data_IF_861880596778
#
_entry.id   IF_861880596778
#
_cell.length_a   1.000
_cell.length_b   1.000
_cell.length_c   1.000
_cell.angle_alpha   90.00
_cell.angle_beta   90.00
_cell.angle_gamma   90.00
#
_symmetry.space_group_name_H-M   'P 1'
#
loop_
_entity.id
_entity.type
_entity.pdbx_description
1 polymer ?
#
# COMPACT_ATOMS: atom_id res chain seq x y z
N UNK A 1 -12.72 -8.88 9.04
CA UNK A 1 -12.32 -7.28 8.22
C UNK A 1 -12.43 -8.31 6.85
N UNK A 2 -12.96 -7.49 6.10
CA UNK A 2 -13.20 -7.87 4.70
C UNK A 2 -11.91 -7.85 3.96
N UNK A 3 -11.45 -8.37 2.83
CA UNK A 3 -10.70 -8.19 2.36
C UNK A 3 -10.48 -6.54 1.45
N UNK A 4 -11.16 -5.98 1.09
CA UNK A 4 -11.03 -4.86 0.66
C UNK A 4 -10.42 -3.62 1.96
N UNK A 5 -11.17 -4.24 3.15
CA UNK A 5 -10.64 -3.16 4.36
C UNK A 5 -9.10 -3.18 4.57
N UNK A 6 -8.63 -4.41 4.09
CA UNK A 6 -7.24 -5.10 4.86
C UNK A 6 -6.45 -4.01 3.62
N UNK A 7 -6.79 -3.99 2.46
CA UNK A 7 -5.70 -3.46 1.50
C UNK A 7 -6.06 -2.00 1.52
N UNK A 8 -7.30 -1.13 2.23
CA UNK A 8 -7.49 0.31 2.44
C UNK A 8 -6.28 0.64 3.68
N UNK A 9 -6.59 -0.56 4.88
CA UNK A 9 -5.50 0.09 5.78
C UNK A 9 -4.42 -0.16 5.17
N UNK A 10 -3.79 -0.76 4.65
CA UNK A 10 -2.30 -1.02 3.70
C UNK A 10 -1.81 0.50 2.82
N UNK A 11 -2.72 0.20 2.20
CA UNK A 11 -2.74 2.04 1.03
C UNK A 11 -2.68 3.20 1.93
N UNK A 12 -3.44 3.03 3.61
CA UNK A 12 -3.63 4.19 4.65
C UNK A 12 -1.97 4.12 4.79
N UNK A 13 -1.27 3.13 5.39
CA UNK A 13 -0.09 3.03 6.20
C UNK A 13 1.40 3.24 4.92
N UNK A 14 1.21 2.76 3.78
CA UNK A 14 1.99 3.22 2.88
C UNK A 14 1.88 4.61 2.39
N UNK A 15 0.78 5.18 2.30
CA UNK A 15 0.48 7.14 1.78
C UNK A 15 0.62 7.81 2.64
N UNK A 16 1.25 7.58 4.00
CA UNK A 16 1.68 7.94 5.51
C UNK A 16 3.44 8.06 4.94
N UNK A 17 3.78 6.78 4.61
CA UNK A 17 5.26 6.77 4.18
C UNK A 17 5.86 7.43 3.18
N UNK A 18 5.43 7.05 2.00
CA UNK A 18 5.27 7.54 0.49
C UNK A 18 4.44 8.58 0.08
N UNK A 19 4.64 9.31 -1.07
CA UNK A 19 3.72 9.33 -1.71
C UNK A 19 2.89 8.83 -2.51
N UNK A 20 1.58 9.01 -3.09
CA UNK A 20 0.61 8.24 -4.50
C UNK A 20 1.41 8.48 -5.38
N UNK A 21 2.33 9.05 -6.04
CA UNK A 21 3.31 8.83 -7.22
C UNK A 21 4.04 7.85 -6.87
N UNK A 22 4.99 8.08 -6.17
CA UNK A 22 6.06 6.98 -6.07
C UNK A 22 5.94 5.81 -5.87
N UNK A 23 4.48 5.92 -4.50
CA UNK A 23 3.56 4.33 -4.81
C UNK A 23 3.07 3.75 -6.77
N UNK A 24 2.98 4.65 -7.24
CA UNK A 24 1.96 4.48 -8.70
C UNK A 24 3.21 3.37 -9.45
N UNK A 25 4.56 4.07 -9.41
CA UNK A 25 5.46 3.16 -10.10
C UNK A 25 5.87 2.09 -9.07
N UNK A 26 6.07 2.20 -7.79
CA UNK A 26 6.58 1.19 -7.02
C UNK A 26 5.81 0.11 -7.05
N UNK A 27 4.17 -0.02 -7.34
CA UNK A 27 3.33 -1.02 -7.11
C UNK A 27 2.56 -1.29 -8.60
N UNK A 28 2.60 -0.65 -9.75
CA UNK A 28 2.67 -0.58 -11.21
C UNK A 28 0.88 -0.09 -10.53
N UNK A 29 0.52 0.43 -9.76
CA UNK A 29 -0.95 1.03 -9.74
C UNK A 29 -1.34 2.58 -9.92
N UNK A 30 -2.09 2.84 -10.68
CA UNK A 30 -2.19 4.08 -10.99
C UNK A 30 -2.59 5.10 -9.79
N UNK A 31 -1.93 6.01 -9.75
CA UNK A 31 -1.94 7.01 -8.55
C UNK A 31 -3.72 7.42 -8.50
N UNK A 32 -4.90 7.23 -9.36
CA UNK A 32 -5.36 8.01 -8.81
C UNK A 32 -6.38 6.52 -8.74
N UNK A 33 -6.02 5.29 -9.22
CA UNK A 33 -6.46 4.04 -8.55
C UNK A 33 -6.27 3.56 -7.04
N UNK A 34 -5.15 4.07 -6.94
CA UNK A 34 -4.77 4.10 -5.36
C UNK A 34 -5.86 5.13 -4.18
N UNK A 35 -5.71 6.34 -4.80
CA UNK A 35 -6.64 7.28 -4.47
C UNK A 35 -7.77 6.78 -4.16
N UNK A 36 -8.41 5.87 -5.07
CA UNK A 36 -9.91 5.69 -5.13
C UNK A 36 -10.09 4.53 -3.98
N UNK A 37 -9.38 3.15 -3.79
CA UNK A 37 -9.02 2.33 -3.44
C UNK A 37 -9.02 2.94 -1.88
N UNK A 38 -7.66 3.61 -1.46
CA UNK A 38 -7.12 4.17 -0.13
C UNK A 38 -8.96 4.59 0.44
N UNK A 39 -9.45 5.60 0.02
CA UNK A 39 -11.12 6.20 0.40
C UNK A 39 -12.39 5.64 0.07
N UNK A 40 -11.96 4.15 -0.40
CA UNK A 40 -13.30 3.26 -0.41
C UNK A 40 -13.75 3.76 -1.39
N UNK A 41 -14.02 4.47 -2.50
CA UNK A 41 -14.35 4.87 -3.78
C UNK A 41 -14.20 3.55 -5.02
N UNK A 42 -13.29 3.07 -4.86
CA UNK A 42 -13.25 1.76 -5.67
C UNK A 42 -13.69 0.18 -4.95
N UNK A 43 -14.60 -0.09 -5.74
CA UNK A 43 -14.49 -1.34 -4.46
C UNK A 43 -13.87 -2.69 -5.99
N UNK A 44 -14.49 -4.02 -5.46
CA UNK A 44 -14.00 -4.67 -6.36
C UNK A 44 -12.84 -4.57 -7.48
N UNK A 45 -11.46 -4.10 -7.04
CA UNK A 45 -10.41 -3.95 -7.33
C UNK A 45 -9.67 -5.26 -7.64
N UNK A 46 -9.21 -5.64 -9.13
CA UNK A 46 -8.74 -6.91 -9.63
C UNK A 46 -7.46 -8.04 -8.67
N UNK A 47 -7.66 -8.86 -8.63
CA UNK A 47 -6.55 -9.32 -7.37
C UNK A 47 -5.36 -9.04 -7.78
N UNK A 48 -4.55 -8.93 -8.62
CA UNK A 48 -3.23 -8.44 -9.09
C UNK A 48 -3.29 -7.12 -8.57
N UNK A 49 -3.86 -6.23 -8.67
CA UNK A 49 -3.79 -4.45 -7.81
C UNK A 49 -3.70 -5.13 -6.14
N UNK A 50 -4.41 -5.86 -6.16
CA UNK A 50 -4.74 -6.40 -4.32
C UNK A 50 -3.07 -7.07 -4.19
N UNK A 51 -2.50 -7.86 -4.97
CA UNK A 51 -1.72 -8.81 -4.83
C UNK A 51 -0.23 -7.55 -4.51
N UNK A 52 -0.07 -6.71 -5.69
CA UNK A 52 0.95 -5.88 -5.57
C UNK A 52 0.80 -4.91 -4.75
N UNK A 53 -0.14 -4.58 -3.98
CA UNK A 53 -0.36 -3.97 -3.05
C UNK A 53 -0.02 -4.07 -1.79
N UNK A 54 -0.32 -5.35 -1.34
CA UNK A 54 0.20 -6.45 -0.22
C UNK A 54 1.57 -6.83 -0.02
N UNK A 55 1.78 -7.07 -1.47
CA UNK A 55 3.49 -7.97 -1.17
C UNK A 55 4.71 -6.70 -1.55
N UNK A 56 4.32 -5.33 -1.93
CA UNK A 56 5.00 -4.33 -1.85
C UNK A 56 4.82 -3.70 0.13
N UNK A 57 3.34 -3.71 0.80
CA UNK A 57 3.62 -3.40 2.03
C UNK A 57 4.37 -4.72 2.89
N UNK A 58 4.04 -6.12 2.75
CA UNK A 58 4.73 -6.87 3.46
C UNK A 58 6.50 -6.49 3.10
N UNK A 59 6.85 -6.31 1.94
CA UNK A 59 8.17 -6.05 1.79
C UNK A 59 9.04 -4.66 2.40
N UNK A 60 8.01 -3.72 2.73
CA UNK A 60 8.20 -2.65 3.56
C UNK A 60 8.28 -2.89 4.66
N UNK A 61 7.29 -3.20 5.39
CA UNK A 61 6.95 -3.75 7.03
C UNK A 61 8.56 -4.36 7.06
N UNK A 62 8.62 -5.35 6.50
CA UNK A 62 9.99 -6.21 7.21
C UNK A 62 11.17 -5.63 7.13
N UNK A 63 11.33 -4.58 5.84
CA UNK A 63 12.52 -3.32 5.94
C UNK A 63 12.33 -2.88 7.31
N UNK A 64 11.19 -2.17 7.97
CA UNK A 64 11.43 -1.27 8.94
C UNK A 64 11.19 -1.87 10.38
N UNK A 65 11.45 -3.32 10.03
CA UNK A 65 11.18 -4.02 11.38
C UNK A 65 13.03 -4.75 11.79
N UNK A 66 13.47 -4.77 10.24
CA UNK A 66 15.21 -5.22 10.47
C UNK A 66 15.96 -3.83 10.51
N UNK A 67 15.31 -2.70 10.58
CA UNK A 67 15.87 -1.47 11.19
C UNK A 67 16.21 -1.44 12.85
N UNK A 68 17.03 -1.76 13.46
CA UNK A 68 17.10 -1.94 14.61
C UNK A 68 16.98 0.11 14.60
N UNK A 69 16.46 0.59 15.93
CA UNK A 69 16.62 1.74 16.31
C UNK A 69 16.98 2.03 17.42
N UNK A 70 18.05 2.89 16.51
CA UNK A 70 19.70 3.39 17.09
C UNK A 70 21.26 2.62 16.11
N UNK A 71 21.05 4.20 15.48
CA UNK A 71 22.49 4.55 15.27
C UNK A 71 22.37 6.06 14.85
N UNK A 72 22.12 6.70 15.70
CA UNK A 72 22.36 8.24 15.86
C UNK A 72 22.48 8.71 16.82
#
# INVERSE_FOLDING_TARGET
>A
MGHDQQIQKMLTELTNAFTQDALSELIDVPQGTISKIKNGRLKNFSHQKADSIRSFYLTWKITQQKTPAGQS
#
